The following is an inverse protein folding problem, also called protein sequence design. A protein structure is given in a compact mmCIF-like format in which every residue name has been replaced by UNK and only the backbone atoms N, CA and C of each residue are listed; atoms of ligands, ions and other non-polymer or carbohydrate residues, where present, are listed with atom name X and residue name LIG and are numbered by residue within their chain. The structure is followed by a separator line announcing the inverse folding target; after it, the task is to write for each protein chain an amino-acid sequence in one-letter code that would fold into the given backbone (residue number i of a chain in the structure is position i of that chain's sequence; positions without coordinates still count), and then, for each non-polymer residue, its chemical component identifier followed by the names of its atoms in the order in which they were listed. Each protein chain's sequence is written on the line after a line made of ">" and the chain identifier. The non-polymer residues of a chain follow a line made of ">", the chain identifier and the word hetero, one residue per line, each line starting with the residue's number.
data_IF_432568591360
#
_entry.id   IF_432568591360
#
_cell.length_a   1.000
_cell.length_b   1.000
_cell.length_c   1.000
_cell.angle_alpha   90.00
_cell.angle_beta   90.00
_cell.angle_gamma   90.00
#
_symmetry.space_group_name_H-M   'P 1'
#
loop_
_entity.id
_entity.type
_entity.pdbx_description
1 polymer ?
#
# COMPACT_ATOMS: atom_id res chain seq x y z
N UNK A 1 -40.23 -44.61 23.75
CA UNK A 1 -38.93 -43.82 23.46
C UNK A 1 -38.28 -43.11 24.44
N UNK A 2 -37.02 -43.62 24.72
CA UNK A 2 -35.81 -43.10 25.69
C UNK A 2 -35.64 -41.47 24.88
N UNK A 3 -36.06 -40.25 25.43
CA UNK A 3 -35.72 -39.02 25.17
C UNK A 3 -34.02 -39.13 25.76
N UNK A 4 -33.22 -39.71 25.81
CA UNK A 4 -32.03 -39.47 26.49
C UNK A 4 -31.06 -38.71 25.82
N UNK A 5 -31.22 -37.98 24.69
CA UNK A 5 -30.46 -36.96 23.90
C UNK A 5 -31.25 -35.38 24.35
N UNK A 6 -31.92 -35.09 24.96
CA UNK A 6 -32.80 -34.29 24.68
C UNK A 6 -33.03 -32.69 26.23
N UNK A 7 -32.81 -31.66 25.76
CA UNK A 7 -33.37 -30.99 27.08
C UNK A 7 -34.59 -30.02 26.83
N UNK A 8 -35.66 -29.72 27.40
CA UNK A 8 -36.19 -28.80 27.42
C UNK A 8 -35.21 -27.22 27.84
N UNK A 9 -35.41 -26.14 27.00
CA UNK A 9 -34.55 -25.04 27.31
C UNK A 9 -35.67 -23.82 26.59
N UNK A 10 -36.55 -23.11 27.96
CA UNK A 10 -37.29 -22.11 26.76
C UNK A 10 -38.70 -22.46 26.61
N UNK A 11 -39.28 -24.08 27.03
CA UNK A 11 -40.30 -24.71 26.73
C UNK A 11 -39.86 -25.00 25.12
N UNK A 12 -38.76 -25.16 24.26
CA UNK A 12 -38.10 -25.80 23.56
C UNK A 12 -36.97 -27.52 23.55
N UNK A 13 -38.05 -28.10 23.03
CA UNK A 13 -37.16 -29.43 23.06
C UNK A 13 -35.65 -29.55 22.33
N UNK A 14 -34.73 -29.01 22.89
CA UNK A 14 -33.58 -29.12 22.38
C UNK A 14 -32.71 -30.32 22.42
N UNK A 15 -31.82 -30.75 21.38
CA UNK A 15 -30.76 -32.26 20.95
C UNK A 15 -29.64 -31.80 21.30
N UNK A 16 -29.36 -32.39 22.49
CA UNK A 16 -28.28 -32.37 23.17
C UNK A 16 -26.84 -32.98 22.03
N UNK A 17 -27.16 -33.60 21.84
CA UNK A 17 -26.00 -34.39 21.13
C UNK A 17 -25.76 -34.04 19.68
N UNK A 18 -26.59 -33.28 19.20
CA UNK A 18 -26.48 -32.44 17.90
C UNK A 18 -25.29 -32.28 17.21
N UNK A 19 -24.92 -32.59 15.97
CA UNK A 19 -23.41 -32.28 15.47
C UNK A 19 -23.52 -31.14 14.43
N UNK A 20 -22.49 -30.67 14.34
CA UNK A 20 -22.26 -29.35 13.37
C UNK A 20 -22.93 -29.61 12.03
N UNK A 21 -22.37 -30.95 11.75
CA UNK A 21 -22.77 -31.46 10.95
C UNK A 21 -24.29 -31.67 10.23
N UNK A 22 -25.45 -31.35 11.14
CA UNK A 22 -26.95 -31.88 10.63
C UNK A 22 -27.77 -30.76 10.78
N UNK A 23 -26.72 -29.34 11.07
CA UNK A 23 -27.38 -28.03 10.82
C UNK A 23 -27.84 -28.05 9.21
N UNK A 24 -28.90 -27.31 8.39
CA UNK A 24 -28.80 -26.99 7.07
C UNK A 24 -27.84 -26.33 6.71
N UNK A 25 -28.25 -26.04 5.36
CA UNK A 25 -26.92 -25.70 4.64
C UNK A 25 -26.83 -23.75 4.80
N UNK A 26 -27.70 -23.55 5.14
CA UNK A 26 -27.78 -22.00 5.29
C UNK A 26 -27.26 -21.58 6.86
N UNK A 27 -27.66 -22.13 7.68
CA UNK A 27 -26.97 -22.10 8.70
C UNK A 27 -25.93 -22.50 8.70
N UNK A 28 -25.04 -23.52 8.35
CA UNK A 28 -23.88 -23.74 8.23
C UNK A 28 -23.28 -22.33 7.67
N UNK A 29 -23.79 -21.61 6.28
CA UNK A 29 -22.56 -20.73 5.85
C UNK A 29 -23.14 -19.23 6.53
N UNK A 30 -24.40 -19.23 7.06
CA UNK A 30 -24.27 -17.76 8.28
C UNK A 30 -23.58 -17.96 9.16
N UNK A 31 -23.08 -19.45 9.82
CA UNK A 31 -22.18 -19.52 10.36
C UNK A 31 -21.01 -19.24 10.45
N UNK A 32 -20.73 -19.71 9.51
CA UNK A 32 -19.22 -19.69 8.76
C UNK A 32 -18.88 -18.47 8.73
N UNK A 33 -19.71 -17.34 7.82
CA UNK A 33 -19.33 -16.10 8.00
C UNK A 33 -19.31 -15.21 8.67
N UNK A 34 -20.10 -15.75 10.26
CA UNK A 34 -19.82 -15.18 11.44
C UNK A 34 -18.57 -15.29 12.06
N UNK A 35 -18.04 -16.57 11.56
CA UNK A 35 -16.47 -17.46 12.19
C UNK A 35 -15.68 -16.13 11.48
N UNK A 36 -15.51 -16.11 10.17
CA UNK A 36 -14.88 -15.48 9.71
C UNK A 36 -15.05 -13.98 9.74
N UNK A 37 -16.04 -13.30 9.89
CA UNK A 37 -15.93 -11.99 10.81
C UNK A 37 -15.50 -11.61 11.64
N UNK A 38 -16.05 -12.15 12.82
CA UNK A 38 -15.00 -12.25 14.20
C UNK A 38 -13.64 -12.28 14.34
N UNK A 39 -12.85 -13.36 13.30
CA UNK A 39 -11.49 -13.61 13.06
C UNK A 39 -10.52 -12.52 12.47
N UNK A 40 -11.68 -12.12 11.63
CA UNK A 40 -11.34 -10.55 10.61
C UNK A 40 -11.39 -9.62 11.89
N UNK A 41 -12.00 -9.52 12.36
CA UNK A 41 -12.42 -8.30 13.61
C UNK A 41 -10.73 -8.42 14.77
N UNK A 42 -11.01 -9.39 14.94
CA UNK A 42 -10.10 -9.67 16.03
C UNK A 42 -8.35 -9.53 15.30
N UNK A 43 -8.08 -9.87 14.12
CA UNK A 43 -6.78 -9.85 13.58
C UNK A 43 -6.53 -8.11 13.19
N UNK A 44 -7.53 -7.35 12.56
CA UNK A 44 -7.66 -5.69 12.67
C UNK A 44 -7.39 -5.44 13.78
N UNK A 45 -7.77 -5.75 15.04
CA UNK A 45 -7.78 -4.98 16.32
C UNK A 45 -6.31 -5.53 17.07
N UNK A 46 -5.86 -6.52 17.06
CA UNK A 46 -4.81 -7.34 17.48
C UNK A 46 -3.66 -7.70 16.77
N UNK A 47 -3.51 -7.30 15.43
CA UNK A 47 -2.39 -7.15 14.11
C UNK A 47 -1.93 -9.36 14.37
N UNK A 48 -2.98 -10.13 14.92
CA UNK A 48 -2.11 -11.56 15.04
C UNK A 48 -3.24 -12.08 15.18
N UNK A 49 -3.28 -13.33 15.01
CA UNK A 49 -4.59 -14.50 14.58
C UNK A 49 -4.56 -15.19 15.97
N UNK A 50 -5.99 -15.35 16.38
CA UNK A 50 -6.42 -16.18 17.90
C UNK A 50 -5.29 -17.63 17.95
N UNK A 51 -4.67 -17.17 19.25
CA UNK A 51 -3.96 -18.59 19.70
C UNK A 51 -4.81 -19.41 20.78
N UNK A 52 -4.22 -20.59 20.51
CA UNK A 52 -5.32 -21.95 21.65
C UNK A 52 -5.99 -21.09 22.50
N UNK A 53 -5.63 -20.45 22.88
CA UNK A 53 -6.07 -19.92 24.62
C UNK A 53 -7.05 -18.53 24.25
N UNK A 54 -7.27 -18.02 23.24
CA UNK A 54 -7.62 -16.87 22.60
C UNK A 54 -8.94 -17.03 21.74
N UNK A 55 -8.80 -18.39 21.29
CA UNK A 55 -9.76 -18.98 20.04
C UNK A 55 -11.36 -19.01 21.20
N UNK A 56 -11.73 -19.20 22.37
CA UNK A 56 -12.63 -19.72 23.03
C UNK A 56 -13.44 -18.30 22.96
N UNK A 57 -12.43 -17.19 22.84
CA UNK A 57 -13.11 -15.43 22.90
C UNK A 57 -13.89 -15.31 21.92
N UNK A 58 -12.85 -15.82 20.78
CA UNK A 58 -13.64 -15.33 19.22
C UNK A 58 -14.81 -16.39 19.02
N UNK A 59 -15.15 -17.81 19.64
CA UNK A 59 -15.99 -18.63 19.42
C UNK A 59 -17.09 -18.24 20.32
N UNK A 60 -16.92 -17.62 21.55
CA UNK A 60 -17.81 -17.11 22.27
C UNK A 60 -18.48 -15.95 21.34
N UNK A 61 -18.36 -15.14 20.93
CA UNK A 61 -18.87 -14.02 20.15
C UNK A 61 -19.37 -14.56 19.08
N UNK A 62 -19.21 -15.90 18.25
CA UNK A 62 -19.83 -16.34 17.24
C UNK A 62 -20.95 -17.02 17.66
N UNK A 63 -20.89 -17.67 18.88
CA UNK A 63 -21.46 -18.38 20.22
C UNK A 63 -22.70 -17.67 20.29
N UNK A 64 -22.51 -16.51 20.82
CA UNK A 64 -24.12 -15.33 20.80
C UNK A 64 -24.49 -15.23 19.79
N UNK A 65 -23.98 -15.30 18.42
CA UNK A 65 -24.34 -14.44 17.46
C UNK A 65 -25.86 -15.78 17.11
N UNK A 66 -24.82 -16.87 17.16
CA UNK A 66 -26.13 -18.51 16.58
C UNK A 66 -27.26 -18.07 17.80
N UNK A 67 -26.79 -17.99 19.05
CA UNK A 67 -27.86 -18.28 19.51
C UNK A 67 -29.13 -16.71 19.69
N UNK A 68 -28.51 -15.70 18.95
CA UNK A 68 -29.89 -14.56 18.99
C UNK A 68 -30.24 -15.12 17.91
N UNK A 69 -29.62 -15.80 16.01
CA UNK A 69 -30.41 -16.10 15.52
C UNK A 69 -31.27 -17.72 15.47
N UNK A 70 -31.70 -18.01 17.02
CA UNK A 70 -32.35 -18.86 16.88
C UNK A 70 -31.82 -20.14 16.45
N UNK A 71 -30.49 -20.12 16.48
CA UNK A 71 -29.86 -22.09 15.48
C UNK A 71 -28.90 -22.84 17.18
N UNK A 72 -30.33 -24.18 17.26
CA UNK A 72 -29.18 -24.35 18.20
C UNK A 72 -28.10 -25.83 17.85
N UNK A 73 -27.22 -25.62 18.66
CA UNK A 73 -25.87 -26.19 18.03
C UNK A 73 -25.22 -26.45 19.23
N UNK A 74 -24.66 -27.74 20.11
CA UNK A 74 -23.90 -27.24 21.00
C UNK A 74 -22.42 -26.45 20.92
N UNK A 75 -22.39 -25.74 21.87
CA UNK A 75 -20.98 -25.14 21.84
C UNK A 75 -19.77 -25.60 21.47
N UNK A 76 -19.51 -26.86 21.83
CA UNK A 76 -18.15 -28.13 21.72
C UNK A 76 -18.53 -28.49 20.30
N UNK A 77 -19.40 -28.13 19.80
CA UNK A 77 -19.43 -28.59 17.89
C UNK A 77 -19.01 -27.34 17.33
N UNK A 78 -19.28 -26.05 17.51
CA UNK A 78 -18.69 -24.91 17.12
C UNK A 78 -17.48 -24.54 17.04
N UNK A 79 -17.14 -24.23 18.73
CA UNK A 79 -15.53 -24.66 18.67
C UNK A 79 -14.96 -25.65 18.06
N UNK A 80 -15.45 -27.30 18.23
CA UNK A 80 -14.60 -28.32 17.10
C UNK A 80 -14.64 -28.01 15.91
N UNK A 81 -15.39 -27.26 14.98
CA UNK A 81 -15.84 -26.81 14.01
C UNK A 81 -14.87 -26.01 13.47
N UNK A 82 -14.91 -24.62 14.51
CA UNK A 82 -13.91 -23.50 14.24
C UNK A 82 -12.39 -24.34 14.22
N UNK A 83 -12.04 -25.10 15.27
CA UNK A 83 -10.74 -25.47 15.22
C UNK A 83 -10.21 -26.20 13.55
N UNK A 84 -10.98 -26.58 13.61
CA UNK A 84 -10.81 -27.68 11.89
C UNK A 84 -11.17 -26.91 11.19
N UNK A 85 -11.43 -25.51 11.01
CA UNK A 85 -11.21 -25.17 9.79
C UNK A 85 -10.30 -23.25 10.33
N UNK A 86 -10.17 -23.40 10.99
CA UNK A 86 -9.06 -22.13 11.55
C UNK A 86 -8.25 -21.86 10.08
N UNK A 87 -6.98 -22.78 9.96
CA UNK A 87 -6.45 -22.01 8.80
C UNK A 87 -6.80 -21.81 7.36
N UNK A 88 -8.04 -22.50 7.19
CA UNK A 88 -8.79 -21.87 5.63
C UNK A 88 -9.51 -20.39 6.38
N UNK A 89 -9.91 -20.20 7.67
CA UNK A 89 -10.40 -18.94 7.90
C UNK A 89 -9.59 -17.92 8.25
N UNK A 90 -8.47 -18.40 8.14
CA UNK A 90 -7.17 -17.59 8.19
C UNK A 90 -6.60 -17.11 7.12
N UNK A 91 -6.46 -18.12 6.06
CA UNK A 91 -6.44 -17.40 4.75
C UNK A 91 -7.16 -16.80 4.07
N UNK A 92 -8.72 -16.45 4.05
CA UNK A 92 -9.45 -15.87 3.89
C UNK A 92 -9.20 -14.55 4.55
N UNK A 93 -8.85 -14.34 5.63
CA UNK A 93 -8.80 -12.70 6.22
C UNK A 93 -7.51 -12.20 5.74
N UNK A 94 -6.79 -13.66 5.25
CA UNK A 94 -5.60 -12.72 4.98
C UNK A 94 -5.69 -12.13 3.58
N UNK A 95 -6.09 -13.01 2.96
CA UNK A 95 -6.47 -12.30 1.49
C UNK A 95 -7.35 -10.91 1.38
N UNK A 96 -8.56 -11.30 1.71
CA UNK A 96 -9.52 -10.08 1.67
C UNK A 96 -8.79 -8.24 2.32
N UNK A 97 -8.10 -8.89 3.64
CA UNK A 97 -7.53 -7.69 4.11
C UNK A 97 -6.08 -7.01 2.99
N UNK A 98 -5.46 -8.25 2.49
CA UNK A 98 -4.38 -8.12 1.29
C UNK A 98 -5.21 -7.39 0.06
N UNK A 99 -6.45 -7.74 -0.48
CA UNK A 99 -6.62 -6.80 -1.80
C UNK A 99 -7.30 -5.57 -0.88
N UNK A 100 -7.46 -5.08 -0.10
CA UNK A 100 -7.58 -3.77 0.29
C UNK A 100 -6.78 -3.36 0.84
N UNK A 101 -5.55 -3.96 0.85
CA UNK A 101 -4.30 -3.26 0.91
C UNK A 101 -4.04 -2.87 -0.47
N UNK A 102 -3.75 -3.79 -1.06
CA UNK A 102 -3.33 -3.33 -2.65
C UNK A 102 -4.60 -2.41 -3.81
N UNK A 103 -5.96 -2.11 -2.94
CA UNK A 103 -6.51 -1.62 -3.65
C UNK A 103 -6.36 0.12 -2.59
N UNK A 104 -5.68 0.16 -1.90
CA UNK A 104 -5.56 1.23 -1.33
C UNK A 104 -3.90 1.72 -1.34
N UNK A 105 -2.93 1.03 -2.41
CA UNK A 105 -2.20 1.18 -3.01
C UNK A 105 -2.29 2.02 -3.94
N UNK A 106 -1.61 3.55 -3.97
CA UNK A 106 -1.05 3.70 -5.01
C UNK A 106 -0.27 3.64 -5.87
N UNK A 107 0.26 3.94 -7.25
CA UNK A 107 1.43 3.38 -8.20
C UNK A 107 1.97 4.76 -7.73
N UNK A 108 2.92 5.14 -7.54
CA UNK A 108 4.04 6.06 -7.37
C UNK A 108 5.43 6.43 -8.30
N UNK A 109 5.49 6.93 -9.09
CA UNK A 109 6.45 7.44 -9.81
C UNK A 109 7.13 8.84 -9.22
N UNK A 110 8.16 8.38 -8.28
CA UNK A 110 8.97 9.83 -8.43
C UNK A 110 10.64 10.07 -9.04
N UNK A 111 10.33 11.36 -8.97
CA UNK A 111 10.85 12.27 -9.75
C UNK A 111 11.47 13.43 -9.38
N UNK A 112 12.65 13.78 -10.18
CA UNK A 112 13.74 15.12 -9.48
C UNK A 112 14.13 15.89 -10.49
N UNK A 113 14.20 17.35 -10.29
CA UNK A 113 14.84 18.24 -11.01
C UNK A 113 15.56 18.86 -10.22
N UNK A 114 16.29 20.33 -10.96
CA UNK A 114 17.45 20.57 -10.06
C UNK A 114 17.80 22.07 -10.86
N UNK A 115 17.21 22.96 -10.10
CA UNK A 115 17.89 24.15 -10.80
C UNK A 115 19.44 24.22 -10.15
N UNK A 116 20.23 24.11 -11.20
CA UNK A 116 21.73 24.52 -10.79
C UNK A 116 22.00 26.36 -11.02
N UNK A 117 22.51 26.90 -10.05
CA UNK A 117 22.39 28.66 -10.18
C UNK A 117 24.20 28.78 -10.11
N UNK A 118 24.68 29.58 -11.27
CA UNK A 118 25.75 30.07 -10.47
C UNK A 118 26.21 31.42 -9.81
N UNK A 119 27.35 31.56 -9.68
CA UNK A 119 27.21 32.69 -8.70
C UNK A 119 27.32 34.22 -9.89
N UNK A 120 26.71 34.04 -11.27
CA UNK A 120 26.28 35.45 -11.90
C UNK A 120 24.78 35.00 -11.95
N UNK A 121 24.02 34.05 -11.07
CA UNK A 121 23.06 34.29 -11.74
C UNK A 121 22.31 33.72 -12.85
N UNK A 122 23.40 32.62 -13.73
CA UNK A 122 22.46 31.95 -14.94
C UNK A 122 22.25 30.87 -13.96
N UNK A 123 21.37 29.72 -14.94
CA UNK A 123 20.57 28.70 -14.23
C UNK A 123 21.64 27.62 -15.37
N UNK A 124 21.54 26.17 -15.24
CA UNK A 124 22.32 25.10 -15.84
C UNK A 124 20.94 24.94 -16.53
N UNK A 125 20.77 24.54 -18.12
CA UNK A 125 19.95 23.98 -18.71
C UNK A 125 20.29 22.95 -19.79
N UNK A 126 19.22 22.10 -19.65
CA UNK A 126 19.26 21.19 -20.92
C UNK A 126 18.16 20.85 -21.67
N UNK A 127 19.16 20.78 -23.07
CA UNK A 127 18.05 20.64 -24.23
C UNK A 127 18.23 19.04 -24.64
N UNK A 128 16.85 18.47 -24.04
CA UNK A 128 16.60 17.10 -24.10
C UNK A 128 16.25 16.89 -25.94
N UNK A 129 17.44 15.59 -26.13
CA UNK A 129 17.54 15.12 -27.33
C UNK A 129 16.60 13.68 -27.02
N UNK A 130 15.40 13.42 -27.45
CA UNK A 130 14.38 12.60 -27.44
C UNK A 130 13.43 12.20 -28.35
N UNK A 131 13.44 11.24 -28.69
CA UNK A 131 11.99 11.11 -29.98
C UNK A 131 10.82 11.58 -29.25
N UNK A 132 10.33 10.91 -28.07
CA UNK A 132 9.11 10.88 -27.24
C UNK A 132 8.64 12.36 -26.66
N UNK A 133 10.12 13.48 -26.00
CA UNK A 133 10.03 14.32 -25.03
C UNK A 133 11.50 15.70 -25.66
N UNK A 134 10.76 16.42 -26.33
CA UNK A 134 11.67 17.70 -26.88
C UNK A 134 11.55 19.06 -26.08
N UNK A 135 12.82 20.26 -25.71
CA UNK A 135 12.47 20.75 -25.39
C UNK A 135 13.78 21.40 -23.92
N UNK A 136 13.67 22.29 -23.80
CA UNK A 136 14.87 23.14 -22.31
C UNK A 136 14.05 22.34 -21.24
N UNK A 137 14.80 22.03 -20.48
CA UNK A 137 14.21 21.42 -18.93
C UNK A 137 15.93 21.83 -18.26
N UNK A 138 15.57 21.49 -16.75
CA UNK A 138 16.83 21.66 -15.88
C UNK A 138 16.74 20.00 -15.58
N UNK A 139 18.39 19.58 -15.33
CA UNK A 139 18.90 18.17 -15.09
C UNK A 139 18.25 17.64 -14.13
N UNK A 140 17.50 16.53 -14.14
CA UNK A 140 17.07 15.59 -13.10
C UNK A 140 16.34 14.32 -14.23
N UNK A 141 15.73 13.49 -13.11
CA UNK A 141 15.31 12.05 -13.63
C UNK A 141 14.60 11.34 -12.41
N UNK A 142 14.66 10.13 -12.24
CA UNK A 142 13.80 9.28 -12.02
C UNK A 142 14.47 8.88 -10.62
N UNK A 143 14.10 8.64 -9.54
CA UNK A 143 14.59 8.22 -8.29
C UNK A 143 14.24 6.90 -8.23
N UNK A 144 15.31 6.07 -8.46
CA UNK A 144 15.79 4.43 -8.17
C UNK A 144 15.18 3.78 -6.80
N UNK A 145 14.87 2.59 -7.21
CA UNK A 145 14.37 1.73 -5.81
C UNK A 145 15.33 1.68 -5.27
N UNK A 146 14.60 1.87 -3.57
CA UNK A 146 15.55 2.12 -2.25
C UNK A 146 17.27 3.31 -2.33
N UNK A 147 16.26 4.23 -2.95
CA UNK A 147 17.51 5.53 -3.46
C UNK A 147 16.71 6.97 -2.17
N UNK A 148 17.45 7.83 -2.07
CA UNK A 148 17.40 8.50 -1.27
C UNK A 148 17.48 9.65 -2.39
N UNK A 149 16.12 10.78 -1.98
CA UNK A 149 15.75 11.95 -2.95
C UNK A 149 17.37 12.64 -3.01
N UNK A 150 17.88 13.14 -1.62
CA UNK A 150 18.33 13.82 -2.28
C UNK A 150 20.17 13.27 -2.97
N UNK A 151 20.35 12.31 -2.88
CA UNK A 151 21.41 11.50 -3.63
C UNK A 151 21.18 11.54 -5.10
N UNK A 152 19.81 10.89 -5.22
CA UNK A 152 19.03 10.95 -6.56
C UNK A 152 19.50 11.82 -7.31
N UNK A 153 19.11 12.71 -6.70
CA UNK A 153 19.40 14.64 -7.79
C UNK A 153 20.41 14.96 -8.09
N UNK A 154 21.42 14.47 -6.81
CA UNK A 154 22.91 14.60 -7.17
C UNK A 154 23.60 13.92 -8.03
N UNK A 155 23.13 12.32 -8.36
CA UNK A 155 23.88 11.83 -9.09
C UNK A 155 23.13 11.74 -10.65
N UNK A 156 22.20 11.96 -10.78
CA UNK A 156 20.81 12.94 -11.88
C UNK A 156 21.83 14.12 -12.32
N UNK A 157 21.93 14.80 -11.78
CA UNK A 157 23.08 15.94 -12.20
C UNK A 157 24.08 15.66 -12.67
N UNK A 158 24.94 14.82 -11.73
CA UNK A 158 26.01 14.43 -12.27
C UNK A 158 26.28 13.14 -13.45
N UNK A 159 25.29 12.82 -14.09
CA UNK A 159 25.55 11.75 -15.22
C UNK A 159 25.24 12.65 -16.28
N UNK A 160 23.79 14.03 -16.31
CA UNK A 160 23.34 14.40 -17.19
C UNK A 160 24.48 15.54 -17.65
N UNK A 161 24.80 15.89 -16.61
CA UNK A 161 26.01 17.47 -16.86
C UNK A 161 27.90 17.57 -16.38
N UNK A 162 27.91 16.37 -16.09
CA UNK A 162 29.06 16.16 -15.46
C UNK A 162 29.38 16.75 -14.12
N UNK A 163 28.62 17.88 -13.24
CA UNK A 163 28.60 18.66 -12.20
C UNK A 163 28.39 18.16 -10.90
N UNK A 164 28.58 18.23 -10.09
CA UNK A 164 28.62 16.84 -8.36
C UNK A 164 28.04 18.37 -7.80
N UNK A 165 26.62 18.63 -7.32
CA UNK A 165 25.86 19.43 -6.44
C UNK A 165 26.29 19.18 -5.38
N UNK A 166 25.78 20.53 -4.24
CA UNK A 166 26.23 20.16 -3.06
C UNK A 166 24.91 20.71 -2.31
N UNK A 167 24.58 20.12 -1.32
CA UNK A 167 23.53 20.56 0.02
C UNK A 167 22.32 21.12 -1.16
N UNK A 168 21.58 20.21 -1.90
CA UNK A 168 20.75 21.05 -2.74
C UNK A 168 19.55 20.95 -2.01
N UNK A 169 18.62 22.17 -1.90
CA UNK A 169 17.76 22.59 -1.45
C UNK A 169 16.07 22.75 -1.99
N UNK A 170 15.30 21.53 -1.16
CA UNK A 170 13.97 21.29 -1.59
C UNK A 170 13.11 22.40 -1.69
N UNK A 171 12.57 23.30 -2.84
CA UNK A 171 12.18 23.85 -3.01
C UNK A 171 10.55 23.66 -3.30
N UNK A 172 10.30 22.48 -4.05
CA UNK A 172 8.34 22.84 -3.83
C UNK A 172 8.20 21.24 -4.70
N UNK A 173 7.00 20.52 -4.72
CA UNK A 173 6.75 19.19 -5.31
C UNK A 173 6.00 19.95 -6.48
N UNK A 174 5.66 19.54 -7.59
CA UNK A 174 4.55 19.18 -8.52
C UNK A 174 4.39 17.84 -8.81
N UNK A 175 3.08 17.40 -8.88
CA UNK A 175 2.81 16.03 -9.01
C UNK A 175 1.57 15.68 -10.14
N UNK A 176 0.68 14.72 -10.70
CA UNK A 176 -0.17 14.63 -11.36
C UNK A 176 -0.50 13.02 -11.84
N UNK A 177 -1.52 13.12 -12.10
CA UNK A 177 -2.00 11.18 -12.15
C UNK A 177 -2.08 11.48 -13.61
N UNK A 178 -1.47 10.40 -14.25
CA UNK A 178 -1.76 9.67 -16.07
C UNK A 178 -1.92 8.30 -15.80
N UNK A 179 -2.34 7.72 -16.49
CA UNK A 179 -2.53 6.00 -16.99
C UNK A 179 -2.33 5.00 -15.34
N UNK A 180 -3.13 5.90 -14.00
CA UNK A 180 -2.89 5.22 -13.04
C UNK A 180 -2.10 5.13 -12.55
N UNK A 181 -0.88 6.14 -12.96
CA UNK A 181 0.18 6.30 -12.35
C UNK A 181 0.41 7.85 -11.23
N UNK A 182 0.53 7.79 -10.48
CA UNK A 182 0.87 9.15 -9.31
C UNK A 182 2.37 9.43 -9.93
N UNK A 183 2.73 10.61 -10.61
CA UNK A 183 4.12 11.10 -10.62
C UNK A 183 4.40 12.28 -9.84
N UNK A 184 5.27 12.19 -9.07
CA UNK A 184 5.60 13.49 -8.36
C UNK A 184 7.24 13.88 -9.19
N UNK A 185 7.04 14.69 -9.21
CA UNK A 185 8.58 16.03 -9.08
C UNK A 185 9.27 16.38 -8.03
N UNK A 186 10.32 16.15 -6.89
CA UNK A 186 10.91 17.18 -6.43
C UNK A 186 11.72 17.54 -7.00
N UNK A 187 11.07 19.49 -7.01
CA UNK A 187 11.75 20.42 -7.06
C UNK A 187 12.88 21.00 -6.60
N UNK A 188 14.83 21.01 -6.73
CA UNK A 188 15.10 21.25 -5.93
C UNK A 188 16.21 22.74 -6.75
N UNK A 189 17.14 23.39 -5.77
CA UNK A 189 17.75 24.73 -5.96
C UNK A 189 19.17 23.78 -5.87
N UNK A 190 20.17 24.01 -6.25
CA UNK A 190 21.54 23.67 -5.89
C UNK A 190 22.00 25.64 -6.31
N UNK A 191 23.03 25.85 -5.60
CA UNK A 191 23.90 26.71 -5.43
C UNK A 191 25.55 26.56 -5.62
N UNK A 192 26.02 25.42 -4.86
CA UNK A 192 27.43 24.89 -5.23
C UNK A 192 27.60 23.61 -5.82
N UNK A 193 28.72 23.57 -6.56
CA UNK A 193 28.59 22.89 -7.64
C UNK A 193 30.56 22.44 -7.63
N UNK A 194 30.82 21.25 -7.97
CA UNK A 194 32.35 20.98 -8.23
C UNK A 194 32.06 20.11 -9.93
N UNK A 195 33.33 20.15 -10.12
CA UNK A 195 33.01 19.51 -11.71
C UNK A 195 33.54 20.42 -12.91
N UNK A 196 33.42 19.70 -14.41
CA UNK A 196 33.34 20.33 -15.41
C UNK A 196 32.39 19.86 -16.47
N UNK A 197 31.73 21.11 -16.71
CA UNK A 197 30.39 20.74 -17.25
C UNK A 197 30.45 19.65 -18.84
N UNK A 198 30.04 18.46 -18.97
CA UNK A 198 29.98 18.17 -20.24
C UNK A 198 28.58 17.41 -20.51
N UNK A 199 28.03 17.85 -21.45
CA UNK A 199 26.62 17.30 -22.32
C UNK A 199 26.97 15.74 -22.08
N UNK A 200 25.86 15.01 -21.96
CA UNK A 200 25.64 13.80 -21.57
C UNK A 200 24.95 13.11 -23.31
N UNK A 201 24.70 11.78 -23.49
CA UNK A 201 23.49 11.34 -24.35
C UNK A 201 22.66 11.81 -24.67
N UNK A 202 21.92 12.30 -23.27
CA UNK A 202 20.66 12.85 -23.23
C UNK A 202 20.26 14.13 -23.63
N UNK A 203 21.56 15.19 -23.94
CA UNK A 203 21.32 16.10 -24.44
C UNK A 203 21.88 17.01 -24.20
N UNK A 204 22.13 18.33 -24.71
CA UNK A 204 23.65 19.29 -24.97
C UNK A 204 23.08 20.33 -23.18
N UNK A 205 24.07 20.42 -22.48
CA UNK A 205 24.38 21.20 -21.13
C UNK A 205 24.57 22.36 -21.49
N UNK A 206 24.38 23.44 -21.03
CA UNK A 206 24.68 24.89 -21.16
C UNK A 206 24.57 26.15 -19.99
N UNK A 207 24.63 27.28 -19.57
CA UNK A 207 24.42 28.04 -18.64
C UNK A 207 23.24 29.07 -19.18
N UNK A 208 22.52 29.53 -18.66
CA UNK A 208 21.72 29.99 -19.50
C UNK A 208 20.79 31.58 -18.36
N UNK A 209 20.61 32.66 -18.85
CA UNK A 209 20.46 33.86 -17.86
C UNK A 209 19.03 33.16 -17.61
N UNK A 210 18.51 33.43 -16.35
CA UNK A 210 17.31 32.32 -15.45
C UNK A 210 15.86 33.77 -16.76
N UNK A 211 16.21 34.38 -17.02
CA UNK A 211 15.21 35.97 -17.77
C UNK A 211 14.87 35.40 -19.27
N UNK A 212 16.15 34.41 -19.87
CA UNK A 212 16.28 33.98 -21.43
C UNK A 212 15.94 32.47 -21.44
N UNK A 213 15.95 31.81 -19.94
CA UNK A 213 15.04 30.44 -19.88
C UNK A 213 13.64 30.23 -20.51
N UNK A 214 12.85 31.39 -19.70
CA UNK A 214 11.53 31.74 -20.19
C UNK A 214 11.06 32.25 -21.33
N UNK A 215 11.71 31.91 -22.52
CA UNK A 215 11.58 32.62 -23.52
C UNK A 215 11.75 31.22 -24.08
N UNK A 216 12.32 30.09 -23.50
CA UNK A 216 12.42 28.66 -24.40
C UNK A 216 10.78 27.63 -24.57
N UNK A 217 11.33 27.28 -25.16
CA UNK A 217 10.27 26.03 -25.77
C UNK A 217 10.27 25.15 -24.69
N UNK A 218 9.66 24.86 -23.22
CA UNK A 218 10.01 24.12 -22.10
C UNK A 218 9.92 23.03 -22.30
N UNK A 219 10.29 21.74 -21.98
CA UNK A 219 10.17 20.36 -21.95
C UNK A 219 8.72 19.64 -21.09
#
# INVERSE_FOLDING_TARGET
>A
MSQKNHKMTDGKLLQTDKKYAQLKLKQKEKIAEWMFQVTRDYYTKNYTFPNDRQIEKVVNIVYEKIEEAEIWVPYGEVLRHYKSKRSAINRRVRKELNEKEENRNEKVCFMNMCMVQDDKGNVLALDKVNDSYTGTTFPGGHVEQNEIFQKSIIREVWEETGLTIESPKLCGLYHWHEDGVHSVIMLYKAEKFIGELKSSEEGQVYWIPLEELKTRELA
#
